data_IF_650150801608
#
_entry.id   IF_650150801608
#
_cell.length_a   1.000
_cell.length_b   1.000
_cell.length_c   1.000
_cell.angle_alpha   90.00
_cell.angle_beta   90.00
_cell.angle_gamma   90.00
#
_symmetry.space_group_name_H-M   'P 1'
#
loop_
_entity.id
_entity.type
_entity.pdbx_description
1 polymer ?
#
# COMPACT_ATOMS: atom_id res chain seq x y z
N UNK A 1 23.58 -3.94 2.73
CA UNK A 1 22.03 -3.71 1.84
C UNK A 1 21.39 -2.56 2.22
N UNK A 2 20.99 -2.53 3.67
CA UNK A 2 20.43 -1.39 4.13
C UNK A 2 21.00 0.38 3.93
N UNK A 3 21.88 0.27 3.42
CA UNK A 3 22.85 1.66 2.89
C UNK A 3 21.77 1.97 1.62
N UNK A 4 21.93 1.04 0.80
CA UNK A 4 20.99 1.77 -0.77
C UNK A 4 19.16 1.43 -0.62
N UNK A 5 18.93 0.71 0.65
CA UNK A 5 17.35 1.05 0.15
C UNK A 5 16.76 0.88 1.83
N UNK A 6 17.14 2.24 2.52
CA UNK A 6 16.49 2.34 3.56
C UNK A 6 15.44 1.96 4.56
N UNK A 7 15.15 0.94 5.11
CA UNK A 7 13.80 0.78 5.75
C UNK A 7 13.19 2.05 6.16
N UNK A 8 12.29 2.59 5.99
CA UNK A 8 11.55 3.39 6.88
C UNK A 8 10.58 3.26 7.96
N UNK A 9 10.89 4.21 8.91
CA UNK A 9 9.62 3.75 10.20
C UNK A 9 8.23 3.78 8.98
N UNK A 10 6.85 3.91 10.21
CA UNK A 10 5.17 3.40 9.74
C UNK A 10 4.47 4.45 10.41
N UNK A 11 4.85 5.80 9.97
CA UNK A 11 4.63 6.87 10.66
C UNK A 11 2.84 7.03 11.10
N UNK A 12 2.51 7.60 11.60
CA UNK A 12 1.15 7.36 12.35
C UNK A 12 -0.07 7.95 11.18
N UNK A 13 -0.21 8.21 10.40
CA UNK A 13 -0.73 9.22 9.52
C UNK A 13 -1.10 7.35 8.21
N UNK A 14 -0.13 6.72 7.86
CA UNK A 14 -0.37 5.33 7.41
C UNK A 14 -1.60 5.24 8.00
N UNK A 15 -2.22 4.86 9.20
CA UNK A 15 -3.17 4.16 10.04
C UNK A 15 -4.57 4.88 9.31
N UNK A 16 -4.49 6.22 8.83
CA UNK A 16 -5.52 6.84 7.98
C UNK A 16 -6.14 6.28 6.99
N UNK A 17 -5.00 5.94 5.93
CA UNK A 17 -4.61 5.38 4.95
C UNK A 17 -5.01 4.13 4.75
N UNK A 18 -4.87 3.43 5.61
CA UNK A 18 -5.13 1.63 6.16
C UNK A 18 -6.54 1.97 6.56
N UNK A 19 -7.13 2.47 7.47
CA UNK A 19 -8.31 2.64 7.98
C UNK A 19 -9.74 2.64 6.83
N UNK A 20 -8.88 3.70 6.06
CA UNK A 20 -10.02 4.31 4.74
C UNK A 20 -10.40 3.16 4.10
N UNK A 21 -8.98 2.45 3.58
CA UNK A 21 -8.90 1.60 2.72
C UNK A 21 -9.52 0.20 3.23
N UNK A 22 -9.09 -0.19 4.16
CA UNK A 22 -9.60 -1.12 5.35
C UNK A 22 -11.62 -1.25 4.66
N UNK A 23 -12.09 -0.04 5.20
CA UNK A 23 -13.02 -0.09 5.64
C UNK A 23 -14.15 -0.37 4.16
N UNK A 24 -13.39 0.24 3.23
CA UNK A 24 -13.72 0.50 1.99
C UNK A 24 -14.26 -0.85 1.23
N UNK A 25 -12.86 -1.75 1.28
CA UNK A 25 -12.33 -3.35 0.65
C UNK A 25 -13.41 -4.16 1.24
N UNK A 26 -13.85 -4.23 2.94
CA UNK A 26 -14.55 -4.30 3.50
C UNK A 26 -16.02 -4.72 3.44
N UNK A 27 -16.90 -3.18 2.99
CA UNK A 27 -17.70 -2.95 2.59
C UNK A 27 -18.13 -3.40 1.16
N UNK A 28 -17.42 -3.76 0.37
CA UNK A 28 -17.52 -4.28 -1.01
C UNK A 28 -16.81 -5.37 -0.76
N UNK A 29 -16.73 -6.11 -0.24
CA UNK A 29 -16.24 -7.90 0.45
C UNK A 29 -15.39 -8.55 -0.44
N UNK A 30 -14.44 -7.27 -0.79
CA UNK A 30 -13.01 -7.56 -1.80
C UNK A 30 -12.11 -7.56 -0.42
N UNK A 31 -11.40 -9.45 -0.43
CA UNK A 31 -10.43 -9.79 0.29
C UNK A 31 -9.14 -8.65 0.00
N UNK A 32 -8.02 -8.08 0.59
CA UNK A 32 -7.16 -8.00 0.68
C UNK A 32 -6.02 -8.36 1.31
N UNK A 33 -5.01 -9.20 1.40
CA UNK A 33 -3.33 -8.66 1.92
C UNK A 33 -3.50 -8.22 3.22
N UNK A 34 -3.61 -8.86 4.37
CA UNK A 34 -3.41 -7.76 5.43
C UNK A 34 -2.07 -6.92 5.20
N UNK A 35 -0.90 -7.45 4.94
CA UNK A 35 0.76 -6.57 4.80
C UNK A 35 0.37 -5.59 3.78
N UNK A 36 -0.64 -6.64 2.57
CA UNK A 36 -0.60 -5.34 1.20
C UNK A 36 -1.11 -4.22 1.58
N UNK A 37 -2.30 -4.63 2.47
CA UNK A 37 -3.21 -2.89 2.68
C UNK A 37 -2.15 -2.07 3.17
N UNK A 38 -0.85 -2.77 4.36
CA UNK A 38 -0.34 -1.84 5.02
C UNK A 38 0.68 -1.42 4.45
N UNK A 39 1.60 -1.99 3.25
CA UNK A 39 2.58 -1.60 2.36
C UNK A 39 1.74 -0.27 1.06
N UNK A 40 0.79 -0.54 1.15
CA UNK A 40 -0.18 0.63 0.36
C UNK A 40 -0.57 1.55 0.95
N UNK A 41 -1.16 1.49 2.07
CA UNK A 41 -1.44 2.71 3.11
C UNK A 41 0.19 3.62 3.43
N UNK A 42 1.28 2.64 3.43
CA UNK A 42 2.43 3.32 3.85
C UNK A 42 2.88 4.07 2.10
N UNK A 43 2.85 3.90 1.10
CA UNK A 43 3.04 4.34 0.11
C UNK A 43 2.43 5.12 -0.45
N UNK A 44 0.86 5.47 0.19
CA UNK A 44 -0.09 6.91 -0.27
C UNK A 44 0.68 7.67 0.71
N UNK A 45 0.69 7.46 2.26
CA UNK A 45 1.06 8.26 3.11
C UNK A 45 2.25 9.20 2.63
N UNK A 46 3.13 8.23 1.81
CA UNK A 46 4.74 8.76 1.21
C UNK A 46 4.22 9.60 -0.28
N UNK A 47 3.42 9.09 -0.29
CA UNK A 47 2.90 9.46 -1.99
C UNK A 47 4.59 9.09 -3.09
N UNK A 48 4.36 7.57 -3.12
CA UNK A 48 5.93 7.50 -3.20
C UNK A 48 4.63 6.33 -4.54
N UNK A 49 5.78 5.52 -5.49
CA UNK A 49 5.66 4.82 -6.74
C UNK A 49 6.11 3.41 -5.54
N UNK A 50 4.67 2.34 -5.85
CA UNK A 50 4.96 1.04 -5.02
C UNK A 50 5.34 0.07 -6.46
N UNK A 51 6.47 -0.26 -6.11
CA UNK A 51 7.21 -1.23 -7.20
C UNK A 51 6.81 -2.93 -6.64
N UNK A 52 5.40 -3.73 -7.44
CA UNK A 52 5.39 -4.90 -7.03
C UNK A 52 4.91 -5.73 -8.51
N UNK A 53 5.21 -7.02 -8.02
CA UNK A 53 4.70 -8.01 -8.96
C UNK A 53 3.29 -8.51 -9.15
N UNK A 54 2.49 -8.04 -7.83
CA UNK A 54 0.85 -8.16 -7.76
C UNK A 54 0.23 -7.02 -8.12
N UNK A 55 0.10 -6.69 -9.34
CA UNK A 55 -0.56 -5.17 -9.42
C UNK A 55 -1.77 -5.49 -9.44
N UNK A 56 -2.09 -6.47 -9.66
CA UNK A 56 -3.98 -7.03 -9.86
C UNK A 56 -4.35 -6.55 -8.71
N UNK A 57 -3.95 -7.10 -6.84
CA UNK A 57 -4.10 -6.83 -6.29
C UNK A 57 -4.36 -5.15 -5.75
N UNK A 58 -3.15 -4.40 -5.84
CA UNK A 58 -2.58 -3.18 -5.74
C UNK A 58 -3.80 -2.49 -6.67
N UNK A 59 -3.73 -2.04 -7.58
CA UNK A 59 -4.48 -1.47 -8.53
C UNK A 59 -6.40 -1.08 -8.45
N UNK A 60 -6.52 -1.84 -7.52
CA UNK A 60 -8.00 -1.93 -6.62
C UNK A 60 -7.58 -0.73 -5.85
N UNK A 61 -7.04 -0.18 -5.16
CA UNK A 61 -6.53 0.96 -4.43
C UNK A 61 -6.30 2.39 -4.72
N UNK A 62 -7.26 3.13 -4.93
CA UNK A 62 -7.65 4.57 -5.36
C UNK A 62 -6.02 5.37 -5.24
N UNK A 63 -5.63 6.04 -6.08
CA UNK A 63 -4.14 6.74 -6.06
C UNK A 63 -3.31 6.37 -5.87
N UNK A 64 -3.43 5.13 -5.49
CA UNK A 64 -2.25 4.50 -5.86
C UNK A 64 -1.04 4.23 -6.92
N UNK A 65 0.01 5.17 -6.77
CA UNK A 65 0.74 4.71 -7.99
C UNK A 65 1.82 3.38 -7.95
N UNK A 66 2.13 2.98 -8.87
CA UNK A 66 2.43 1.40 -9.09
C UNK A 66 3.10 1.39 -10.09
N UNK A 67 4.36 0.16 -9.66
CA UNK A 67 5.05 -0.07 -11.26
C UNK A 67 5.49 -1.83 -10.75
N UNK A 68 5.38 -1.98 -12.35
CA UNK A 68 5.87 -3.85 -12.29
C UNK A 68 7.38 -3.57 -13.22
N UNK A 69 8.34 -4.27 -12.81
CA UNK A 69 9.49 -4.25 -13.21
C UNK A 69 10.19 -5.91 -14.09
N UNK A 70 9.33 -6.58 -13.47
CA UNK A 70 9.02 -8.36 -13.86
C UNK A 70 8.45 -8.36 -14.71
#
# INVERSE_FOLDING_TARGET
MTHYIPPLPLPTDVADYYGKNRSLFAKKGIPIGNNDLWIAAHALSLDVILVANNEKEFKRIAELKIENWV
#
